data_IF_367503323030
#
_entry.id   IF_367503323030
#
_cell.length_a   1.000
_cell.length_b   1.000
_cell.length_c   1.000
_cell.angle_alpha   90.00
_cell.angle_beta   90.00
_cell.angle_gamma   90.00
#
_symmetry.space_group_name_H-M   'P 1'
#
loop_
_entity.id
_entity.type
_entity.pdbx_description
1 polymer ?
#
# COMPACT_ATOMS: atom_id res chain seq x y z
N UNK A 1 13.87 -19.62 9.71
CA UNK A 1 13.64 -18.24 9.89
C UNK A 1 13.64 -17.57 8.82
N UNK A 2 13.07 -16.75 7.87
CA UNK A 2 14.21 -16.35 6.26
C UNK A 2 14.21 -14.86 7.05
N UNK A 3 14.99 -14.32 6.33
CA UNK A 3 15.40 -12.99 6.24
C UNK A 3 15.38 -12.06 5.33
N UNK A 4 14.50 -10.83 4.75
CA UNK A 4 14.27 -10.40 4.40
C UNK A 4 15.18 -9.27 3.95
N UNK A 5 16.17 -8.85 3.45
CA UNK A 5 17.40 -7.94 3.72
C UNK A 5 17.15 -6.72 2.65
N UNK A 6 16.22 -6.61 2.18
CA UNK A 6 15.71 -5.36 1.07
C UNK A 6 14.35 -5.72 1.10
N UNK A 7 14.15 -4.14 0.84
CA UNK A 7 12.71 -4.32 -0.39
C UNK A 7 12.92 -3.46 -1.63
N UNK A 8 12.22 -4.18 -2.55
CA UNK A 8 12.15 -3.12 -3.87
C UNK A 8 11.36 -2.95 -4.19
N UNK A 9 11.30 -1.62 -4.43
CA UNK A 9 10.17 -0.78 -4.77
C UNK A 9 9.71 0.13 -5.82
N UNK A 10 9.09 -0.38 -7.07
CA UNK A 10 9.08 -0.18 -8.50
C UNK A 10 8.76 1.29 -8.51
N UNK A 11 9.10 2.41 -8.73
CA UNK A 11 8.58 3.35 -9.43
C UNK A 11 7.00 3.62 -10.02
N UNK A 12 6.82 2.70 -10.61
CA UNK A 12 5.06 2.72 -11.06
C UNK A 12 4.51 2.63 -9.98
N UNK A 13 4.32 1.47 -8.75
CA UNK A 13 3.79 1.49 -7.72
C UNK A 13 3.49 2.69 -6.95
N UNK A 14 4.68 3.37 -6.56
CA UNK A 14 4.98 4.55 -6.31
C UNK A 14 3.62 5.58 -6.68
N UNK A 15 4.40 5.88 -8.05
CA UNK A 15 3.36 6.87 -9.00
C UNK A 15 1.69 6.32 -8.74
N UNK A 16 1.34 5.15 -8.86
CA UNK A 16 -0.44 4.62 -9.01
C UNK A 16 -0.64 5.20 -7.50
N UNK A 17 0.40 5.17 -6.15
CA UNK A 17 0.02 5.41 -4.94
C UNK A 17 0.00 6.50 -4.41
N UNK A 18 0.75 7.87 -5.11
CA UNK A 18 0.97 9.38 -4.90
C UNK A 18 -0.47 9.40 -5.74
N UNK A 19 -0.58 9.26 -6.83
CA UNK A 19 -2.19 9.49 -7.68
C UNK A 19 -3.60 9.14 -7.02
N UNK A 20 -3.46 8.20 -6.16
CA UNK A 20 -4.34 7.93 -5.30
C UNK A 20 -4.99 8.46 -4.37
N UNK A 21 -3.22 9.19 -3.41
CA UNK A 21 -3.33 9.64 -2.15
C UNK A 21 -3.79 11.26 -2.42
N UNK A 22 -3.29 11.73 -4.02
CA UNK A 22 -3.27 13.37 -4.62
C UNK A 22 -4.94 13.97 -4.01
N UNK A 23 -5.98 12.79 -3.74
CA UNK A 23 -7.42 13.33 -3.55
C UNK A 23 -7.71 13.73 -1.90
N UNK A 24 -6.98 12.57 -1.15
CA UNK A 24 -7.10 12.87 -0.21
C UNK A 24 -6.55 13.88 0.68
N UNK A 25 -5.15 13.85 0.50
CA UNK A 25 -4.10 15.58 0.76
C UNK A 25 -5.40 16.97 0.02
N UNK A 26 -5.90 16.54 -0.85
CA UNK A 26 -6.84 17.95 -0.79
C UNK A 26 -7.70 18.14 0.39
N UNK A 27 -8.36 17.00 0.88
CA UNK A 27 -9.09 16.95 2.29
C UNK A 27 -8.51 17.04 3.30
N UNK A 28 -7.12 17.41 2.92
CA UNK A 28 -6.44 17.02 4.87
C UNK A 28 -6.51 15.93 5.29
N UNK A 29 -7.09 14.82 4.83
CA UNK A 29 -7.21 13.57 5.16
C UNK A 29 -5.77 12.37 5.48
N UNK A 30 -5.93 11.27 6.12
CA UNK A 30 -4.95 10.64 5.87
C UNK A 30 -5.50 9.95 4.72
N UNK A 31 -4.75 8.81 4.19
CA UNK A 31 -4.85 7.51 3.44
C UNK A 31 -4.21 6.35 3.36
N UNK A 32 -4.59 5.40 2.97
CA UNK A 32 -3.97 3.74 3.09
C UNK A 32 -3.82 3.22 1.74
N UNK A 33 -2.64 2.29 1.48
CA UNK A 33 -2.59 1.49 0.66
C UNK A 33 -2.16 0.27 0.98
N UNK A 34 -2.27 -0.76 0.39
CA UNK A 34 -1.43 -2.08 0.94
C UNK A 34 -0.75 -2.60 -0.42
N UNK A 35 0.43 -2.42 -0.12
CA UNK A 35 1.75 -3.15 -0.94
C UNK A 35 1.65 -4.32 -1.05
N UNK A 36 1.64 -5.11 -2.11
CA UNK A 36 1.56 -6.37 -2.26
C UNK A 36 3.22 -7.02 -3.34
N UNK A 37 3.54 -7.86 -2.72
CA UNK A 37 4.96 -8.28 -3.53
C UNK A 37 5.33 -10.23 -2.98
N UNK A 38 6.45 -10.46 -3.58
CA UNK A 38 6.58 -11.61 -3.33
C UNK A 38 7.88 -11.60 -2.92
N UNK A 39 8.39 -12.60 -2.22
CA UNK A 39 10.09 -12.82 -1.78
C UNK A 39 10.60 -13.25 -3.07
N UNK A 40 12.14 -12.67 -3.63
CA UNK A 40 12.64 -13.56 -4.04
C UNK A 40 14.07 -13.36 -4.17
N UNK A 41 15.18 -14.52 -3.61
CA UNK A 41 16.40 -14.20 -2.59
C UNK A 41 16.51 -13.31 -1.63
N UNK A 42 15.50 -13.42 -0.88
CA UNK A 42 15.51 -12.66 -0.05
C UNK A 42 15.82 -11.08 0.19
N UNK A 43 14.87 -10.56 -0.97
CA UNK A 43 14.56 -9.46 -1.68
C UNK A 43 13.13 -9.29 -1.40
N UNK A 44 12.45 -8.85 -1.13
CA UNK A 44 11.25 -8.66 -0.90
C UNK A 44 10.35 -7.43 -2.19
N UNK A 45 9.93 -7.82 -3.61
CA UNK A 45 9.83 -7.19 -4.60
C UNK A 45 8.48 -6.78 -4.48
N UNK A 46 8.37 -5.39 -4.28
CA UNK A 46 6.47 -4.94 -4.64
C UNK A 46 6.49 -4.83 -5.91
N UNK A 47 4.98 -5.57 -6.12
CA UNK A 47 4.57 -6.00 -8.03
C UNK A 47 3.20 -5.03 -7.52
N UNK A 48 2.84 -4.57 -6.83
CA UNK A 48 1.01 -3.61 -7.05
C UNK A 48 0.56 -2.91 -5.81
N UNK A 49 -0.28 -2.15 -5.94
CA UNK A 49 -0.80 -1.28 -4.44
C UNK A 49 -2.27 -1.89 -5.05
N UNK A 50 -2.89 -2.22 -3.84
CA UNK A 50 -4.17 -2.42 -3.74
C UNK A 50 -4.90 -1.17 -2.66
N UNK A 51 -6.01 -0.73 -3.04
CA UNK A 51 -6.16 0.20 -2.65
C UNK A 51 -8.02 0.30 -1.45
N UNK A 52 -8.08 0.05 -0.35
CA UNK A 52 -8.92 -0.54 -0.02
C UNK A 52 -10.02 0.59 -0.08
N UNK A 53 -11.16 -0.19 0.08
CA UNK A 53 -12.28 1.21 0.49
C UNK A 53 -12.12 1.41 2.00
N UNK A 54 -12.06 2.67 2.66
CA UNK A 54 -11.66 3.16 3.96
C UNK A 54 -12.15 4.53 4.04
N UNK A 55 -12.16 4.68 5.68
CA UNK A 55 -12.86 6.04 6.34
C UNK A 55 -11.71 6.79 6.55
N UNK A 56 -11.58 7.83 6.06
CA UNK A 56 -10.16 8.56 6.55
C UNK A 56 -10.65 10.20 7.25
N UNK A 57 -10.23 10.06 8.43
CA UNK A 57 -9.50 11.28 9.12
C UNK A 57 -8.60 12.09 9.01
N UNK A 58 -7.67 13.29 9.75
CA UNK A 58 -7.18 13.99 9.80
C UNK A 58 -5.98 13.22 10.12
N UNK A 59 -6.07 12.57 11.61
CA UNK A 59 -5.00 11.72 11.99
C UNK A 59 -5.14 9.89 11.83
N UNK A 60 -6.22 9.78 11.12
CA UNK A 60 -6.05 8.06 11.11
C UNK A 60 -7.49 7.31 9.95
N UNK A 61 -6.99 6.26 9.78
CA UNK A 61 -7.58 5.70 8.56
C UNK A 61 -8.61 4.80 9.40
N UNK A 62 -9.83 4.10 8.91
CA UNK A 62 -10.19 3.19 9.32
C UNK A 62 -10.40 1.86 8.22
N UNK A 63 -10.08 0.61 7.90
CA UNK A 63 -10.50 -0.21 6.74
C UNK A 63 -11.31 -1.26 7.35
N UNK A 64 -12.46 -2.02 6.44
CA UNK A 64 -13.26 -2.83 7.08
C UNK A 64 -12.05 -4.13 7.12
N UNK A 65 -12.76 -5.18 7.38
CA UNK A 65 -11.82 -6.49 7.70
C UNK A 65 -11.83 -6.79 6.03
N UNK A 66 -10.88 -7.33 5.56
CA UNK A 66 -10.51 -6.96 3.96
C UNK A 66 -10.18 -9.02 4.18
N UNK A 67 -11.07 -9.58 2.88
CA UNK A 67 -10.22 -11.26 2.41
C UNK A 67 -9.61 -11.27 1.78
N UNK A 68 -8.19 -11.44 2.68
CA UNK A 68 -6.85 -11.52 2.18
C UNK A 68 -6.79 -12.09 1.10
N UNK A 69 -7.04 -13.41 0.63
CA UNK A 69 -7.30 -14.04 -0.52
C UNK A 69 -7.84 -13.73 -1.62
N UNK A 70 -8.22 -12.34 -1.82
CA UNK A 70 -8.35 -11.34 -2.88
C UNK A 70 -6.88 -10.91 -3.31
N UNK A 71 -6.08 -10.78 -2.94
CA UNK A 71 -4.98 -10.12 -3.01
C UNK A 71 -4.08 -10.79 -3.05
#
# INVERSE_FOLDING_TARGET
MFYINRIKLPYSVIEKTLEFFTDYGLYNVEACALWVGKEVENIFVIKEAWFPEQKNTMISYYISDMEVHKI
#
